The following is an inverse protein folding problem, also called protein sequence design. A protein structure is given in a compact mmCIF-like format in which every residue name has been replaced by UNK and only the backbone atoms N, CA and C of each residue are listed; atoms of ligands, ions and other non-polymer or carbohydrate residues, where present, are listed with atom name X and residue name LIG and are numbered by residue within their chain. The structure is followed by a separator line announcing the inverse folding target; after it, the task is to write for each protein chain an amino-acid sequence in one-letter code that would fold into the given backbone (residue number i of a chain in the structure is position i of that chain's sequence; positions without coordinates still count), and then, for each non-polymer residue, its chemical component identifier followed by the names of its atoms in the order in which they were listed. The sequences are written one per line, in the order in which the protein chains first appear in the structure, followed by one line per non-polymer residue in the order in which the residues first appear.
data_IF_986356421386
#
_entry.id   IF_986356421386
#
_cell.length_a   1.000
_cell.length_b   1.000
_cell.length_c   1.000
_cell.angle_alpha   90.00
_cell.angle_beta   90.00
_cell.angle_gamma   90.00
#
_symmetry.space_group_name_H-M   'P 1'
#
loop_
_entity.id
_entity.type
_entity.pdbx_description
1 polymer ?
#
# COMPACT_ATOMS: atom_id res chain seq x y z
N UNK A 1 13.10 6.73 10.72
CA UNK A 1 11.86 6.93 10.59
C UNK A 1 11.04 7.56 11.77
N UNK A 2 10.33 8.57 12.01
CA UNK A 2 9.45 9.13 12.91
C UNK A 2 8.69 8.27 13.58
N UNK A 3 8.65 7.42 13.40
CA UNK A 3 7.60 6.02 14.22
C UNK A 3 6.32 6.55 14.27
N UNK A 4 5.68 7.24 13.49
CA UNK A 4 4.51 7.74 12.65
C UNK A 4 3.60 6.61 12.22
N UNK A 5 2.97 6.73 12.35
CA UNK A 5 2.10 5.68 11.36
C UNK A 5 1.09 6.60 10.45
N UNK A 6 1.40 6.37 9.03
CA UNK A 6 1.16 6.54 7.64
C UNK A 6 0.07 6.16 7.16
N UNK A 7 -0.76 6.95 6.96
CA UNK A 7 -1.80 6.03 5.90
C UNK A 7 -1.52 6.36 3.92
N UNK A 8 -1.54 5.81 2.66
CA UNK A 8 -1.47 6.46 1.92
C UNK A 8 -2.92 7.12 1.11
N UNK A 9 -3.60 7.85 0.95
CA UNK A 9 -4.85 7.98 0.26
C UNK A 9 -4.37 8.36 -1.19
N UNK A 10 -4.97 7.74 -2.12
CA UNK A 10 -5.22 7.77 -3.08
C UNK A 10 -6.05 8.30 -3.74
N UNK A 11 -6.30 9.82 -4.08
CA UNK A 11 -6.91 10.83 -4.72
C UNK A 11 -7.23 10.94 -5.98
N UNK A 12 -6.21 10.16 -7.07
CA UNK A 12 -6.50 10.29 -8.11
C UNK A 12 -7.58 9.76 -9.00
N UNK A 13 -8.42 10.28 -8.64
CA UNK A 13 -9.80 9.74 -9.86
C UNK A 13 -9.89 10.02 -11.28
N UNK A 14 -9.44 9.53 -12.39
CA UNK A 14 -10.61 7.77 -12.07
C UNK A 14 -9.01 6.73 -12.39
N UNK A 15 -8.01 6.92 -12.05
CA UNK A 15 -6.91 6.30 -12.47
C UNK A 15 -6.26 5.69 -11.27
N UNK A 16 -6.85 6.20 -9.70
CA UNK A 16 -5.72 5.46 -8.66
C UNK A 16 -4.97 4.27 -9.00
N UNK A 17 -3.91 4.82 -9.53
CA UNK A 17 -2.86 4.29 -10.15
C UNK A 17 -2.10 3.47 -8.77
N UNK A 18 -2.13 4.36 -7.28
CA UNK A 18 -1.11 3.52 -6.15
C UNK A 18 -2.18 2.30 -5.52
N UNK A 19 -3.66 2.57 -6.11
CA UNK A 19 -3.96 1.07 -5.81
C UNK A 19 -3.84 -0.09 -6.83
N UNK A 20 -4.34 0.89 -7.54
CA UNK A 20 -3.61 -0.49 -8.80
C UNK A 20 -2.65 -0.93 -8.89
N UNK A 21 -1.75 -0.24 -8.44
CA UNK A 21 -0.23 -1.23 -8.17
C UNK A 21 -0.27 -1.85 -6.82
N UNK A 22 -0.75 -1.30 -5.77
CA UNK A 22 -0.42 -2.33 -4.85
C UNK A 22 -1.40 -3.52 -4.87
N UNK A 23 -2.20 -3.45 -5.77
CA UNK A 23 -3.22 -4.68 -5.87
C UNK A 23 -2.35 -6.00 -7.29
N UNK A 24 -2.10 -5.11 -7.92
CA UNK A 24 -0.55 -6.04 -9.29
C UNK A 24 0.26 -6.26 -8.29
N UNK A 25 1.16 -5.62 -7.52
CA UNK A 25 2.17 -5.66 -6.70
C UNK A 25 1.48 -7.46 -5.74
N UNK A 26 0.53 -7.16 -4.81
CA UNK A 26 0.37 -8.19 -4.49
C UNK A 26 0.12 -9.42 -5.08
N UNK A 27 -0.63 -9.68 -6.32
CA UNK A 27 -0.52 -10.66 -6.51
C UNK A 27 0.54 -11.52 -7.35
N UNK A 28 1.21 -10.56 -7.66
CA UNK A 28 3.47 -10.86 -7.83
C UNK A 28 3.94 -11.58 -7.33
N UNK A 29 3.70 -11.31 -5.78
CA UNK A 29 4.27 -11.48 -4.22
C UNK A 29 3.22 -13.19 -4.24
N UNK A 30 2.11 -13.15 -4.45
CA UNK A 30 1.33 -14.36 -4.32
C UNK A 30 1.58 -15.96 -5.13
N UNK A 31 2.04 -15.27 -6.20
CA UNK A 31 2.72 -16.57 -7.05
C UNK A 31 4.30 -16.99 -7.13
N UNK A 32 4.87 -15.86 -6.53
CA UNK A 32 6.06 -15.86 -6.38
C UNK A 32 6.88 -16.09 -4.95
N UNK A 33 7.01 -17.37 -4.63
CA UNK A 33 7.99 -17.65 -3.95
C UNK A 33 9.36 -16.66 -2.97
N UNK A 34 9.96 -16.00 -4.22
CA UNK A 34 11.18 -14.87 -3.74
C UNK A 34 10.76 -13.57 -3.20
N UNK A 35 9.55 -13.56 -3.92
CA UNK A 35 8.46 -12.16 -3.41
C UNK A 35 7.99 -12.28 -2.41
N UNK A 36 7.39 -13.25 -1.50
CA UNK A 36 6.92 -13.62 -0.63
C UNK A 36 8.30 -13.41 0.75
N UNK A 37 9.41 -14.57 0.75
CA UNK A 37 10.36 -14.41 1.42
C UNK A 37 11.02 -12.66 0.97
N UNK A 38 10.96 -11.80 0.55
CA UNK A 38 11.48 -10.47 0.31
C UNK A 38 10.41 -9.75 1.24
N UNK A 39 9.01 -10.24 1.64
CA UNK A 39 8.12 -9.76 1.98
C UNK A 39 8.07 -9.52 3.62
N UNK A 40 8.65 -10.55 3.62
CA UNK A 40 8.48 -11.61 5.52
C UNK A 40 9.67 -10.91 6.17
N UNK A 41 10.66 -10.69 5.20
CA UNK A 41 12.07 -10.08 5.61
C UNK A 41 12.07 -8.59 5.94
N UNK A 42 11.31 -8.12 5.01
CA UNK A 42 10.93 -6.38 4.65
C UNK A 42 10.20 -6.36 6.49
N UNK A 43 8.93 -7.52 6.47
CA UNK A 43 8.06 -6.77 7.36
C UNK A 43 8.84 -6.87 9.09
N UNK A 44 9.68 -8.29 8.99
CA UNK A 44 11.03 -8.48 10.07
C UNK A 44 11.78 -7.54 10.19
N UNK A 45 12.34 -6.40 9.37
CA UNK A 45 13.52 -5.21 9.84
C UNK A 45 12.68 -4.11 9.89
N UNK A 46 11.32 -3.86 9.31
CA UNK A 46 10.36 -2.73 9.64
C UNK A 46 9.86 -2.70 10.99
N UNK A 47 9.80 -3.42 11.27
CA UNK A 47 8.58 -4.04 12.28
C UNK A 47 7.49 -3.18 12.17
N UNK A 48 6.91 -2.94 10.92
CA UNK A 48 5.34 -2.15 10.69
C UNK A 48 4.88 -2.58 10.03
N UNK A 49 3.66 -2.63 9.93
CA UNK A 49 2.58 -3.24 9.30
C UNK A 49 2.52 -2.11 7.87
N UNK A 50 2.08 -2.87 6.48
CA UNK A 50 1.96 -2.23 5.26
C UNK A 50 1.58 -1.21 5.68
N UNK A 51 1.95 0.37 4.89
CA UNK A 51 0.79 1.27 5.20
C UNK A 51 -0.54 0.99 4.65
N UNK A 52 -1.85 1.34 4.62
CA UNK A 52 -2.86 1.24 4.17
C UNK A 52 -3.23 2.23 2.71
N UNK A 53 -3.70 1.70 2.06
CA UNK A 53 -3.53 2.37 0.62
C UNK A 53 -5.13 2.58 0.57
N UNK A 54 -5.89 3.88 0.74
CA UNK A 54 -7.29 4.18 0.62
C UNK A 54 -7.19 4.80 -0.70
N UNK A 55 -8.07 4.41 -1.50
CA UNK A 55 -9.05 5.46 -2.42
C UNK A 55 -9.60 6.20 -1.92
N UNK A 56 -9.75 7.30 -2.26
CA UNK A 56 -10.62 8.69 -2.48
C UNK A 56 -11.08 9.39 -3.97
N UNK A 57 -12.26 9.47 -3.75
CA UNK A 57 -12.76 10.29 -5.38
C UNK A 57 -12.54 11.70 -4.37
N UNK A 58 -11.83 12.81 -5.33
CA UNK A 58 -11.97 14.15 -4.82
C UNK A 58 -12.80 14.54 -4.06
N UNK A 59 -14.55 14.49 -4.48
CA UNK A 59 -15.55 14.88 -3.30
C UNK A 59 -15.17 13.74 -2.12
N UNK A 60 -14.54 13.42 -1.78
CA UNK A 60 -14.49 12.37 -0.80
C UNK A 60 -12.90 12.57 0.37
N UNK A 61 -12.78 13.17 -0.51
CA UNK A 61 -10.90 13.86 -0.13
C UNK A 61 -10.62 14.52 0.60
N UNK A 62 -11.66 15.38 0.77
CA UNK A 62 -11.92 16.68 1.96
C UNK A 62 -13.31 16.29 2.48
N UNK A 63 -13.63 15.47 2.82
CA UNK A 63 -14.70 15.23 3.78
C UNK A 63 -13.76 14.28 5.45
N UNK A 64 -14.05 15.25 5.92
CA UNK A 64 -13.42 15.11 7.54
C UNK A 64 -13.45 13.44 8.43
#
# INVERSE_FOLDING_TARGET
MKGLNVAVVDCDYPQHSIIKQKKRDMEVVRITAVYQNRLVEQAGRLKKKAYPVIGSTPANCMAD
#
